data_IF_267663122860
#
_entry.id   IF_267663122860
#
_cell.length_a   1.000
_cell.length_b   1.000
_cell.length_c   1.000
_cell.angle_alpha   90.00
_cell.angle_beta   90.00
_cell.angle_gamma   90.00
#
_symmetry.space_group_name_H-M   'P 1'
#
loop_
_entity.id
_entity.type
_entity.pdbx_description
1 polymer ?
#
# COMPACT_ATOMS: atom_id res chain seq x y z
N UNK A 1 -4.88 2.58 9.12
CA UNK A 1 -4.88 1.61 8.53
C UNK A 1 -5.45 1.38 7.14
N UNK A 2 -4.87 1.85 6.03
CA UNK A 2 -5.67 2.17 4.77
C UNK A 2 -6.41 0.98 4.14
N UNK A 3 -5.92 -0.22 4.53
CA UNK A 3 -6.34 -1.56 4.20
C UNK A 3 -6.85 -2.37 5.52
N UNK A 4 -6.97 -1.72 6.32
CA UNK A 4 -7.39 -2.71 7.82
C UNK A 4 -6.38 -3.53 8.50
N UNK A 5 -4.93 -3.69 7.82
CA UNK A 5 -3.85 -4.94 8.29
C UNK A 5 -3.18 -4.01 9.55
N UNK A 6 -3.14 -4.62 10.85
CA UNK A 6 -1.56 -4.30 11.31
C UNK A 6 -0.37 -3.99 11.11
N UNK A 7 0.57 -3.01 10.81
CA UNK A 7 1.69 -3.16 10.66
C UNK A 7 2.33 -4.75 10.91
N UNK A 8 3.13 -5.43 10.11
CA UNK A 8 3.76 -6.41 10.64
C UNK A 8 5.21 -6.08 11.18
N UNK A 9 5.78 -7.79 11.74
CA UNK A 9 7.35 -7.32 12.49
C UNK A 9 7.92 -7.60 11.23
N UNK A 10 9.06 -6.71 11.07
CA UNK A 10 10.45 -6.85 10.06
C UNK A 10 10.62 -7.77 9.29
N UNK A 11 10.24 -8.86 9.85
CA UNK A 11 10.43 -10.55 9.66
C UNK A 11 9.58 -11.29 8.89
N UNK A 12 8.50 -10.55 9.31
CA UNK A 12 7.37 -11.04 8.29
C UNK A 12 6.85 -10.18 7.22
N UNK A 13 6.82 -8.61 7.02
CA UNK A 13 6.95 -7.59 6.29
C UNK A 13 6.95 -8.04 5.09
N UNK A 14 8.19 -8.65 4.54
CA UNK A 14 7.84 -9.56 3.02
C UNK A 14 6.64 -10.20 3.03
N UNK A 15 6.64 -11.25 3.42
CA UNK A 15 5.58 -11.95 3.20
C UNK A 15 4.01 -11.23 3.05
N UNK A 16 3.86 -10.65 3.89
CA UNK A 16 2.75 -9.42 4.14
C UNK A 16 2.64 -8.68 2.22
N UNK A 17 3.91 -8.29 2.44
CA UNK A 17 3.59 -6.95 1.35
C UNK A 17 3.86 -7.90 0.06
N UNK A 18 4.00 -9.45 -0.10
CA UNK A 18 4.02 -9.82 -1.59
C UNK A 18 2.30 -10.91 -1.18
N UNK A 19 2.02 -10.97 -0.10
CA UNK A 19 0.33 -11.20 -0.25
C UNK A 19 -0.55 -10.16 -0.49
N UNK A 20 -0.40 -9.02 0.20
CA UNK A 20 -1.58 -7.95 -0.03
C UNK A 20 -1.11 -6.95 -0.94
N UNK A 21 0.15 -7.13 -1.70
CA UNK A 21 0.50 -5.78 -2.46
C UNK A 21 0.87 -6.62 -3.91
N UNK A 22 1.88 -7.36 -3.84
CA UNK A 22 2.52 -8.17 -5.25
C UNK A 22 1.39 -9.03 -5.76
N UNK A 23 0.67 -9.99 -4.62
CA UNK A 23 -0.25 -11.08 -5.50
C UNK A 23 -1.63 -9.85 -5.88
N UNK A 24 -1.90 -9.14 -5.37
CA UNK A 24 -3.17 -8.25 -5.50
C UNK A 24 -2.72 -7.12 -6.77
N UNK A 25 -1.50 -7.73 -7.51
CA UNK A 25 -1.20 -6.79 -8.62
C UNK A 25 -0.88 -4.99 -8.35
N UNK A 26 -0.85 -4.47 -7.19
CA UNK A 26 -0.61 -3.64 -6.62
C UNK A 26 0.83 -3.13 -6.57
N UNK A 27 1.70 -4.07 -6.42
CA UNK A 27 3.11 -3.42 -6.64
C UNK A 27 3.84 -4.54 -7.24
N UNK A 28 4.83 -3.89 -8.30
CA UNK A 28 5.67 -4.82 -9.04
C UNK A 28 6.60 -5.92 -7.88
N UNK A 29 6.53 -6.81 -8.35
CA UNK A 29 7.63 -7.77 -7.68
C UNK A 29 8.90 -7.54 -7.12
N UNK A 30 9.73 -6.89 -8.12
CA UNK A 30 11.26 -6.22 -7.98
C UNK A 30 11.15 -5.48 -6.80
N UNK A 31 10.07 -4.50 -6.35
CA UNK A 31 10.11 -3.46 -5.07
C UNK A 31 10.02 -4.81 -3.47
N UNK A 32 9.43 -5.70 -4.13
CA UNK A 32 9.57 -6.94 -3.13
C UNK A 32 10.64 -7.47 -2.86
N UNK A 33 11.84 -7.91 -3.77
CA UNK A 33 13.41 -8.34 -3.77
C UNK A 33 14.11 -7.63 -3.15
N UNK A 34 13.84 -5.88 -3.56
CA UNK A 34 14.85 -4.64 -2.96
C UNK A 34 14.67 -4.31 -1.53
N UNK A 35 13.21 -5.30 -0.99
CA UNK A 35 12.73 -5.01 0.21
C UNK A 35 13.45 -6.08 0.99
N UNK A 36 13.36 -7.57 0.93
CA UNK A 36 13.95 -8.02 0.90
C UNK A 36 15.58 -8.31 1.47
N UNK A 37 16.13 -7.84 0.14
CA UNK A 37 17.58 -7.48 0.18
C UNK A 37 17.89 -6.76 1.41
N UNK A 38 17.21 -5.97 1.14
CA UNK A 38 17.64 -4.64 2.77
C UNK A 38 17.27 -5.26 3.76
N UNK A 39 15.86 -5.67 4.27
CA UNK A 39 16.37 -6.43 5.51
C UNK A 39 16.97 -7.26 5.48
N UNK A 40 17.81 -8.57 4.87
CA UNK A 40 18.83 -9.09 5.19
C UNK A 40 19.95 -8.62 5.40
N UNK A 41 20.48 -7.58 4.36
CA UNK A 41 21.33 -6.97 4.70
C UNK A 41 21.31 -6.11 6.21
N UNK A 42 20.44 -5.72 6.46
CA UNK A 42 20.49 -4.80 7.93
C UNK A 42 20.30 -6.38 9.09
N UNK A 43 19.95 -7.52 8.79
CA UNK A 43 20.20 -8.50 10.07
C UNK A 43 21.73 -8.98 9.59
N UNK A 44 22.18 -9.06 8.26
CA UNK A 44 23.44 -9.69 8.15
C UNK A 44 24.84 -8.24 9.07
N UNK A 45 24.13 -7.49 9.00
CA UNK A 45 24.93 -5.92 10.00
C UNK A 45 24.70 -6.16 11.43
N UNK A 46 23.24 -6.69 11.36
CA UNK A 46 23.04 -6.40 12.89
C UNK A 46 23.57 -8.19 13.92
N UNK A 47 24.22 -8.78 13.23
CA UNK A 47 24.75 -9.99 13.79
C UNK A 47 26.11 -10.22 13.38
N UNK A 48 26.70 -9.06 12.95
CA UNK A 48 27.94 -8.46 12.81
C UNK A 48 28.92 -9.68 11.40
N UNK A 49 27.91 -10.34 10.95
CA UNK A 49 28.72 -10.79 9.63
C UNK A 49 28.86 -10.34 8.36
N UNK A 50 28.67 -8.48 8.89
CA UNK A 50 29.02 -7.80 7.88
C UNK A 50 29.64 -6.18 8.44
N UNK A 51 31.07 -6.50 8.37
CA UNK A 51 31.81 -5.37 9.15
C UNK A 51 32.35 -4.51 8.34
N UNK A 52 32.11 -4.63 7.46
CA UNK A 52 32.60 -3.09 6.09
C UNK A 52 32.01 -3.70 4.92
N UNK A 53 31.16 -2.11 4.50
CA UNK A 53 30.52 -2.30 3.05
C UNK A 53 31.20 -1.11 2.43
N UNK A 54 31.62 -1.09 1.16
CA UNK A 54 31.85 -0.14 -0.09
C UNK A 54 30.79 1.05 0.27
N UNK A 55 31.33 2.18 0.16
CA UNK A 55 30.30 3.28 -0.19
C UNK A 55 29.49 2.90 -1.18
N UNK A 56 30.02 2.71 -2.66
CA UNK A 56 29.28 2.19 -3.78
C UNK A 56 28.07 1.36 -3.42
N UNK A 57 28.34 0.51 -2.71
CA UNK A 57 27.25 -0.82 -2.04
C UNK A 57 26.08 0.11 -1.63
N UNK A 58 26.62 0.39 -0.58
CA UNK A 58 25.67 1.14 0.36
C UNK A 58 24.76 2.27 -0.69
N UNK A 59 25.32 3.34 -1.21
CA UNK A 59 24.94 3.97 -2.46
C UNK A 59 23.56 3.42 -3.57
N UNK A 60 23.96 2.14 -3.67
CA UNK A 60 22.86 1.15 -4.16
C UNK A 60 21.75 0.72 -3.36
N UNK A 61 21.89 0.66 -1.81
CA UNK A 61 20.88 0.58 -1.10
C UNK A 61 19.98 1.90 -0.85
N UNK A 62 20.64 2.40 -0.95
CA UNK A 62 19.86 4.32 -0.37
C UNK A 62 18.99 4.41 -1.86
N UNK A 63 19.65 4.07 -3.18
CA UNK A 63 19.19 4.25 -4.10
C UNK A 63 17.71 3.66 -4.21
N UNK A 64 17.98 2.10 -3.91
CA UNK A 64 16.76 1.10 -4.06
C UNK A 64 15.70 1.57 -2.69
N UNK A 65 16.39 2.11 -1.83
CA UNK A 65 14.99 2.54 -0.60
C UNK A 65 14.58 4.12 -1.34
N UNK A 66 14.90 4.77 -1.59
CA UNK A 66 13.96 5.76 -2.58
C UNK A 66 13.17 5.30 -3.52
N UNK A 67 13.71 4.95 -4.55
CA UNK A 67 12.93 3.82 -5.23
C UNK A 67 11.55 3.54 -4.55
N UNK A 68 11.85 2.56 -3.82
CA UNK A 68 10.60 2.06 -2.96
C UNK A 68 9.76 2.90 -2.38
N UNK A 69 10.28 3.51 -1.19
CA UNK A 69 9.17 4.80 -0.78
C UNK A 69 8.28 5.45 -1.91
N UNK A 70 9.48 5.99 -2.38
CA UNK A 70 8.48 6.66 -3.50
C UNK A 70 7.60 6.18 -4.30
N UNK A 71 7.61 4.30 -4.66
CA UNK A 71 6.35 3.94 -5.51
C UNK A 71 5.49 3.55 -4.20
N UNK A 72 5.71 3.14 -2.94
CA UNK A 72 4.71 3.55 -2.12
C UNK A 72 3.86 4.24 -1.58
N UNK A 73 4.66 5.66 -1.64
CA UNK A 73 3.84 7.07 -1.73
C UNK A 73 2.80 7.11 -2.79
N UNK A 74 3.25 6.31 -4.12
CA UNK A 74 2.55 6.67 -5.48
C UNK A 74 1.12 5.88 -4.60
N UNK A 75 1.13 4.75 -4.46
CA UNK A 75 0.88 3.83 -4.22
C UNK A 75 -0.60 3.67 -3.23
N UNK A 76 -0.14 4.51 -2.23
CA UNK A 76 -0.94 5.27 -0.95
C UNK A 76 -2.33 6.37 -1.69
N UNK A 77 -1.61 6.95 -2.26
CA UNK A 77 -2.45 8.11 -3.31
C UNK A 77 -3.45 7.38 -4.45
N UNK A 78 -2.80 6.08 -4.69
CA UNK A 78 -3.75 5.24 -5.28
C UNK A 78 -4.95 4.71 -4.71
N UNK A 79 -4.73 4.56 -3.54
CA UNK A 79 -5.58 3.67 -2.94
C UNK A 79 -6.63 5.09 -1.72
N UNK A 80 -5.79 5.92 -1.83
CA UNK A 80 -6.88 6.87 -1.15
C UNK A 80 -7.82 7.55 -2.23
N UNK A 81 -7.23 7.71 -3.35
CA UNK A 81 -8.24 8.07 -4.37
C UNK A 81 -9.33 7.05 -4.60
N UNK A 82 -8.72 6.07 -4.82
CA UNK A 82 -10.28 4.74 -5.33
C UNK A 82 -10.90 4.51 -3.85
N UNK A 83 -10.81 4.60 -2.68
CA UNK A 83 -11.40 5.04 -1.80
C UNK A 83 -12.47 5.91 -1.77
N UNK A 84 -12.50 7.46 -2.10
CA UNK A 84 -12.92 8.51 -2.37
C UNK A 84 -13.61 8.59 -3.31
N UNK A 85 -13.44 7.78 -4.46
CA UNK A 85 -14.82 7.07 -5.41
C UNK A 85 -15.40 6.66 -4.96
N UNK A 86 -15.53 5.56 -4.24
CA UNK A 86 -16.05 4.53 -4.09
C UNK A 86 -17.32 5.29 -2.47
N UNK A 87 -16.49 6.54 -1.75
CA UNK A 87 -17.43 6.78 -1.00
C UNK A 87 -18.35 7.76 -2.10
N UNK A 88 -17.65 8.34 -2.77
CA UNK A 88 -18.54 9.37 -3.56
C UNK A 88 -19.92 8.86 -4.42
N UNK A 89 -19.85 7.38 -5.12
CA UNK A 89 -20.48 6.57 -5.26
C UNK A 89 -21.78 6.22 -4.90
N UNK A 90 -21.46 5.51 -3.29
CA UNK A 90 -22.15 5.12 -2.60
C UNK A 90 -22.91 6.14 -1.70
N UNK A 91 -22.68 8.00 -1.65
CA UNK A 91 -22.98 8.69 -1.52
C UNK A 91 -24.48 9.02 -2.44
N UNK A 92 -24.35 9.16 -3.93
CA UNK A 92 -24.76 9.35 -4.70
C UNK A 92 -26.12 8.86 -5.14
N UNK A 93 -25.54 7.19 -4.90
CA UNK A 93 -26.49 5.88 -4.46
C UNK A 93 -27.49 6.34 -3.55
N UNK A 94 -27.41 6.42 -2.36
CA UNK A 94 -27.59 6.63 -0.92
C UNK A 94 -28.74 8.03 -1.25
N UNK A 95 -28.17 9.14 -2.02
CA UNK A 95 -29.07 10.10 -2.09
C UNK A 95 -30.08 10.16 -2.97
N UNK A 96 -30.14 9.07 -3.66
CA UNK A 96 -30.93 9.09 -5.69
C UNK A 96 -32.24 8.16 -4.59
N UNK A 97 -31.70 7.09 -3.82
CA UNK A 97 -32.57 6.18 -2.99
C UNK A 97 -33.92 7.18 -2.08
N UNK A 98 -32.52 7.87 -1.11
CA UNK A 98 -33.58 8.75 0.01
C UNK A 98 -34.49 9.83 -1.11
N UNK A 99 -33.99 10.40 -1.97
CA UNK A 99 -35.13 11.27 -3.22
C UNK A 99 -36.02 10.31 -3.23
N UNK A 100 -36.09 9.36 -4.26
CA UNK A 100 -36.99 8.47 -4.72
C UNK A 100 -37.87 8.16 -3.50
N UNK A 101 -37.26 7.42 -2.46
CA UNK A 101 -38.76 7.45 -1.26
C UNK A 101 -38.97 8.76 -0.83
N UNK A 102 -38.72 9.50 -0.36
CA UNK A 102 -39.30 10.90 -0.28
C UNK A 102 -40.68 11.32 -0.96
N UNK A 103 -40.12 11.04 -2.91
CA UNK A 103 -41.07 11.42 -4.15
C UNK A 103 -42.13 10.57 -3.65
N UNK A 104 -42.19 9.32 -3.47
CA UNK A 104 -43.19 8.45 -3.66
C UNK A 104 -44.22 8.39 -2.21
N UNK A 105 -43.41 8.87 -1.19
CA UNK A 105 -44.53 9.10 -0.03
C UNK A 105 -45.02 10.52 -0.17
N UNK A 106 -44.69 11.65 -1.27
CA UNK A 106 -45.39 12.68 -1.09
C UNK A 106 -46.31 12.52 -2.19
N UNK A 107 -46.39 10.98 -3.32
CA UNK A 107 -47.51 10.90 -4.01
C UNK A 107 -46.95 11.51 -5.55
N UNK A 108 -45.50 11.84 -5.53
CA UNK A 108 -45.13 12.43 -6.39
C UNK A 108 -44.23 12.17 -7.57
N UNK A 109 -44.21 10.70 -7.14
CA UNK A 109 -43.58 9.64 -8.15
C UNK A 109 -44.60 8.53 -7.94
N UNK A 110 -45.10 7.70 -9.08
CA UNK A 110 -45.72 6.45 -9.25
C UNK A 110 -45.00 5.30 -8.21
#
# INVERSE_FOLDING_TARGET
>A
MYMGETPPAPKETPVVVKQLLVDAGLLEETYLNDLKEVIEFRKAVEHKDIKDISGQKLDEFIEKTKKYVSRMEQLLLQLQKKRKEKIVEKNYEVMIKASVATLKNMNKLP
#
